data_IF_769030344954
#
_entry.id   IF_769030344954
#
_cell.length_a   1.000
_cell.length_b   1.000
_cell.length_c   1.000
_cell.angle_alpha   90.00
_cell.angle_beta   90.00
_cell.angle_gamma   90.00
#
_symmetry.space_group_name_H-M   'P 1'
#
loop_
_entity.id
_entity.type
_entity.pdbx_description
1 polymer ?
#
# COMPACT_ATOMS: atom_id res chain seq x y z
N UNK A 1 -6.72 -25.14 10.63
CA UNK A 1 -6.65 -25.57 12.26
C UNK A 1 -7.91 -25.61 13.07
N UNK A 2 -7.96 -26.55 13.91
CA UNK A 2 -9.35 -27.14 14.76
C UNK A 2 -10.27 -25.99 14.61
N UNK A 3 -10.05 -24.38 14.43
CA UNK A 3 -10.94 -23.17 14.58
C UNK A 3 -11.40 -22.68 13.47
N UNK A 4 -10.48 -22.68 12.03
CA UNK A 4 -10.50 -22.02 11.17
C UNK A 4 -8.91 -21.68 10.58
N UNK A 5 -9.19 -21.33 9.27
CA UNK A 5 -8.05 -21.06 8.51
C UNK A 5 -7.27 -19.67 9.36
N UNK A 6 -5.69 -19.94 9.62
CA UNK A 6 -4.66 -19.27 9.95
C UNK A 6 -3.66 -19.27 8.87
N UNK A 7 -2.51 -17.85 9.45
CA UNK A 7 -1.58 -18.01 8.23
C UNK A 7 -0.13 -17.41 8.64
N UNK A 8 0.78 -17.89 8.30
CA UNK A 8 2.11 -17.32 8.80
C UNK A 8 2.30 -15.73 8.25
N UNK A 9 3.25 -15.22 8.76
CA UNK A 9 3.32 -13.86 8.30
C UNK A 9 3.69 -13.83 6.76
N UNK A 10 4.86 -15.23 6.86
CA UNK A 10 5.50 -14.90 5.37
C UNK A 10 6.27 -15.90 5.38
N UNK A 11 6.97 -16.63 4.35
CA UNK A 11 7.49 -17.95 4.00
C UNK A 11 9.26 -17.79 4.91
N UNK A 12 9.38 -18.94 5.73
CA UNK A 12 10.93 -19.06 6.61
C UNK A 12 10.77 -17.66 7.54
N UNK A 13 9.49 -16.98 8.44
CA UNK A 13 9.72 -16.24 9.35
C UNK A 13 10.24 -16.94 10.18
N UNK A 14 11.31 -16.47 11.16
CA UNK A 14 12.20 -16.88 11.95
C UNK A 14 11.67 -16.31 13.31
N UNK A 15 10.60 -15.54 13.49
CA UNK A 15 10.26 -15.20 14.84
C UNK A 15 9.13 -15.87 15.18
N UNK A 16 9.58 -16.59 16.28
CA UNK A 16 8.45 -17.69 17.25
C UNK A 16 9.45 -18.75 17.66
N UNK A 17 8.92 -19.08 18.59
CA UNK A 17 9.11 -20.77 19.38
C UNK A 17 9.93 -21.56 18.20
N UNK A 18 11.06 -22.32 18.74
CA UNK A 18 12.14 -23.25 18.48
C UNK A 18 10.84 -24.59 17.76
N UNK A 19 11.14 -24.96 17.06
CA UNK A 19 10.17 -26.65 16.90
C UNK A 19 10.01 -27.63 18.15
N UNK A 20 11.03 -27.46 19.17
CA UNK A 20 10.72 -28.13 20.16
C UNK A 20 10.37 -27.42 21.41
N UNK A 21 9.76 -26.09 21.13
CA UNK A 21 8.96 -25.54 22.20
C UNK A 21 9.88 -24.48 22.94
N UNK A 22 11.40 -24.83 22.58
CA UNK A 22 11.85 -24.02 23.20
C UNK A 22 11.74 -21.82 23.06
N UNK A 23 12.33 -21.28 24.03
CA UNK A 23 11.71 -19.86 23.81
C UNK A 23 12.79 -19.12 22.24
N UNK A 24 11.89 -18.32 22.06
CA UNK A 24 12.62 -17.59 21.07
C UNK A 24 13.79 -16.42 21.36
N UNK A 25 15.35 -17.24 21.39
CA UNK A 25 16.23 -16.38 21.08
C UNK A 25 17.22 -15.40 20.35
N UNK A 26 16.09 -14.97 19.38
CA UNK A 26 16.62 -14.21 18.36
C UNK A 26 16.22 -14.87 16.77
N UNK A 27 16.54 -16.17 16.92
CA UNK A 27 15.98 -16.93 16.07
C UNK A 27 15.22 -18.34 16.20
N UNK A 28 14.57 -18.55 15.48
CA UNK A 28 13.32 -19.41 15.31
C UNK A 28 12.45 -19.62 14.44
N UNK A 29 11.07 -20.13 14.76
CA UNK A 29 10.50 -20.67 13.87
C UNK A 29 9.23 -19.98 13.77
N UNK A 30 8.51 -18.41 12.91
CA UNK A 30 7.13 -18.09 12.91
C UNK A 30 6.16 -18.61 12.85
N UNK A 31 5.15 -18.68 13.60
CA UNK A 31 4.09 -19.52 13.93
C UNK A 31 2.45 -19.08 13.09
N UNK A 32 1.74 -19.29 13.08
CA UNK A 32 0.28 -19.11 12.42
C UNK A 32 -0.23 -17.92 13.57
N UNK A 33 -0.47 -16.49 12.78
CA UNK A 33 -1.25 -15.39 13.42
C UNK A 33 -2.36 -15.43 13.46
N UNK A 34 -3.75 -15.37 14.62
CA UNK A 34 -4.98 -14.89 14.47
C UNK A 34 -5.09 -13.68 13.75
N UNK A 35 -4.20 -12.51 14.04
CA UNK A 35 -4.78 -11.21 13.09
C UNK A 35 -4.46 -11.78 12.10
N UNK A 36 -3.76 -11.94 11.36
CA UNK A 36 -4.20 -12.34 10.19
C UNK A 36 -5.50 -13.05 9.45
N UNK A 37 -5.96 -13.97 10.27
CA UNK A 37 -7.33 -14.41 9.83
C UNK A 37 -8.58 -13.31 9.64
N UNK A 38 -7.93 -12.22 10.65
CA UNK A 38 -9.81 -10.89 10.71
C UNK A 38 -8.58 -10.40 9.77
N UNK A 39 -7.76 -10.23 9.25
CA UNK A 39 -7.91 -9.34 8.19
C UNK A 39 -8.33 -10.10 6.64
N UNK A 40 -7.91 -11.10 6.52
CA UNK A 40 -8.32 -12.12 5.30
C UNK A 40 -9.89 -12.30 5.76
N UNK A 41 -10.47 -12.09 6.69
CA UNK A 41 -11.84 -11.83 7.03
C UNK A 41 -12.46 -10.60 6.27
N UNK A 42 -12.04 -9.34 6.90
CA UNK A 42 -12.31 -8.16 6.00
C UNK A 42 -12.34 -8.55 4.44
N UNK A 43 -11.74 -9.45 4.39
CA UNK A 43 -11.03 -9.29 2.55
C UNK A 43 -12.10 -10.08 2.21
N UNK A 44 -12.27 -11.14 2.67
CA UNK A 44 -13.74 -11.87 2.41
C UNK A 44 -15.05 -11.14 1.98
N UNK A 45 -15.12 -10.18 3.15
CA UNK A 45 -16.53 -9.24 3.29
C UNK A 45 -16.73 -8.43 2.35
N UNK A 46 -15.03 -8.14 1.83
CA UNK A 46 -15.66 -7.01 0.65
C UNK A 46 -15.92 -7.58 -0.46
N UNK A 47 -15.90 -9.15 -0.80
CA UNK A 47 -16.02 -10.06 -1.75
C UNK A 47 -17.50 -10.35 -1.72
N UNK A 48 -18.02 -10.24 -0.76
CA UNK A 48 -19.38 -10.63 -0.42
C UNK A 48 -19.40 -12.12 0.11
N UNK A 49 -18.30 -12.77 0.52
CA UNK A 49 -17.85 -13.88 1.30
C UNK A 49 -18.57 -14.30 2.50
N UNK A 50 -18.83 -15.08 3.26
CA UNK A 50 -18.77 -15.14 4.84
C UNK A 50 -17.83 -15.08 5.21
N UNK A 51 -17.71 -14.11 6.74
CA UNK A 51 -16.79 -13.82 7.80
C UNK A 51 -16.43 -14.90 8.56
N UNK A 52 -17.64 -15.74 9.09
CA UNK A 52 -17.55 -16.47 10.18
C UNK A 52 -16.67 -18.04 10.33
N UNK A 53 -15.60 -18.07 9.26
CA UNK A 53 -14.78 -18.84 8.93
C UNK A 53 -13.46 -18.25 10.25
N UNK A 54 -13.78 -16.70 9.39
CA UNK A 54 -12.08 -16.09 10.40
C UNK A 54 -13.08 -15.75 11.53
N UNK A 55 -13.64 -15.04 12.22
CA UNK A 55 -14.20 -14.72 13.23
C UNK A 55 -13.98 -16.22 14.28
N UNK A 56 -14.22 -17.27 13.69
CA UNK A 56 -14.26 -18.42 14.30
C UNK A 56 -12.77 -18.92 15.26
N UNK A 57 -12.12 -18.71 13.79
CA UNK A 57 -10.60 -18.75 13.86
C UNK A 57 -9.75 -18.12 15.09
N UNK A 58 -10.18 -16.69 14.95
CA UNK A 58 -9.82 -15.86 16.17
C UNK A 58 -10.59 -16.14 17.04
N UNK A 59 -11.23 -16.41 17.46
CA UNK A 59 -12.41 -16.93 18.85
C UNK A 59 -11.86 -18.23 19.18
N UNK A 60 -11.53 -19.37 18.08
CA UNK A 60 -11.11 -20.70 18.85
C UNK A 60 -9.43 -20.35 18.85
N UNK A 61 -8.77 -19.58 18.79
CA UNK A 61 -7.05 -19.28 18.97
C UNK A 61 -6.90 -18.35 20.65
N UNK A 62 -7.78 -18.15 20.97
CA UNK A 62 -7.85 -17.23 22.52
C UNK A 62 -7.28 -18.69 23.13
N UNK A 63 -7.20 -18.17 25.02
CA UNK A 63 -6.35 -18.85 25.85
C UNK A 63 -8.08 -18.88 26.50
N UNK A 64 -7.77 -19.54 27.94
CA UNK A 64 -9.31 -19.88 28.53
C UNK A 64 -9.60 -18.73 28.98
N UNK A 65 -8.81 -17.55 29.01
CA UNK A 65 -9.42 -16.14 29.61
C UNK A 65 -9.93 -15.25 28.42
N UNK A 66 -10.13 -15.75 27.06
CA UNK A 66 -10.54 -15.17 26.01
C UNK A 66 -9.91 -14.37 25.83
N UNK A 67 -8.18 -13.95 25.51
CA UNK A 67 -7.57 -13.19 25.31
C UNK A 67 -6.56 -14.09 23.83
N UNK A 68 -6.86 -13.25 22.83
CA UNK A 68 -6.14 -13.37 21.19
C UNK A 68 -4.21 -13.48 21.74
N UNK A 69 -3.92 -14.72 21.11
CA UNK A 69 -2.23 -14.29 21.21
C UNK A 69 -1.55 -13.96 20.10
N UNK A 70 -0.83 -13.08 19.74
CA UNK A 70 0.36 -13.33 18.60
C UNK A 70 0.48 -14.28 17.77
N UNK A 71 0.76 -15.61 18.40
CA UNK A 71 0.64 -16.32 17.60
C UNK A 71 0.28 -17.79 18.57
N UNK A 72 -0.41 -18.18 17.51
CA UNK A 72 -0.59 -20.04 17.67
C UNK A 72 0.66 -21.37 17.67
N UNK A 73 0.20 -22.28 18.53
CA UNK A 73 1.03 -23.35 18.32
C UNK A 73 1.13 -24.28 17.04
N UNK A 74 1.35 -24.73 16.29
CA UNK A 74 1.06 -25.04 15.20
C UNK A 74 1.45 -26.60 15.02
N UNK A 75 2.07 -27.49 15.73
CA UNK A 75 2.89 -28.55 15.85
C UNK A 75 1.98 -29.17 17.01
N UNK A 76 2.62 -30.81 17.13
CA UNK A 76 2.01 -31.84 17.85
C UNK A 76 2.18 -30.78 19.82
N UNK A 77 0.93 -31.15 20.34
CA UNK A 77 0.98 -30.97 21.70
C UNK A 77 2.25 -31.12 22.39
N UNK A 78 2.89 -30.28 23.40
CA UNK A 78 3.89 -30.67 24.36
C UNK A 78 3.66 -30.08 25.76
N UNK A 79 2.74 -31.18 26.26
CA UNK A 79 1.68 -30.78 27.43
C UNK A 79 2.93 -30.10 28.53
N UNK A 80 4.37 -30.66 28.63
CA UNK A 80 5.29 -29.85 30.05
C UNK A 80 5.55 -28.50 30.06
N UNK A 81 5.07 -27.88 28.52
CA UNK A 81 5.49 -26.48 27.93
C UNK A 81 4.48 -26.01 28.01
N UNK A 82 3.36 -25.99 27.79
CA UNK A 82 1.72 -25.93 27.71
C UNK A 82 1.08 -25.13 26.67
N UNK A 83 2.26 -26.24 25.61
CA UNK A 83 1.99 -25.76 24.08
C UNK A 83 0.59 -26.87 23.42
N UNK A 84 -0.04 -26.17 22.85
CA UNK A 84 -1.22 -27.01 22.39
C UNK A 84 -1.87 -26.70 21.20
N UNK A 85 -1.98 -27.37 20.23
CA UNK A 85 -2.44 -27.49 18.86
C UNK A 85 -3.46 -26.66 18.49
N UNK A 86 -3.40 -25.10 17.93
CA UNK A 86 -4.40 -24.02 17.77
C UNK A 86 -4.61 -23.34 19.15
N UNK A 87 -3.51 -23.62 20.28
CA UNK A 87 -3.89 -22.68 21.33
C UNK A 87 -3.04 -21.75 21.53
N UNK A 88 -2.54 -20.91 22.23
CA UNK A 88 -1.64 -19.52 22.38
C UNK A 88 -0.68 -20.33 22.61
N UNK A 89 0.69 -20.14 21.55
CA UNK A 89 2.32 -19.86 21.57
C UNK A 89 3.05 -19.01 22.73
N UNK A 90 4.23 -19.40 23.13
CA UNK A 90 4.77 -18.60 23.73
C UNK A 90 4.67 -17.00 23.71
N UNK A 91 4.52 -16.67 22.11
CA UNK A 91 4.37 -15.18 22.19
C UNK A 91 3.49 -14.27 22.87
N UNK A 92 3.27 -12.80 22.86
CA UNK A 92 2.73 -12.20 22.89
C UNK A 92 0.91 -12.15 23.52
N UNK A 93 0.66 -12.90 24.90
CA UNK A 93 -0.83 -12.44 25.10
C UNK A 93 -1.11 -11.73 26.15
N UNK A 94 -2.44 -11.09 26.15
CA UNK A 94 -2.90 -10.40 24.78
C UNK A 94 -2.37 -9.51 23.60
N UNK A 95 -2.06 -9.81 22.77
CA UNK A 95 -2.01 -8.99 21.61
C UNK A 95 -3.24 -8.20 21.31
N UNK A 96 -2.96 -6.49 21.41
CA UNK A 96 -3.89 -6.00 21.30
C UNK A 96 -4.34 -5.46 19.98
N UNK A 97 -3.37 -5.46 18.85
CA UNK A 97 -3.48 -5.80 17.80
C UNK A 97 -4.57 -6.48 17.24
N UNK A 98 -4.31 -7.98 17.78
CA UNK A 98 -5.05 -8.88 17.00
C UNK A 98 -6.60 -9.02 17.81
N UNK A 99 -6.78 -8.18 18.89
CA UNK A 99 -8.25 -8.14 19.92
C UNK A 99 -8.24 -6.88 18.81
N UNK A 100 -8.07 -5.72 18.51
CA UNK A 100 -8.28 -4.44 18.10
C UNK A 100 -8.96 -4.69 15.89
N UNK A 101 -8.15 -5.79 15.82
CA UNK A 101 -8.48 -6.97 14.63
C UNK A 101 -10.06 -7.21 14.86
N UNK A 102 -10.09 -8.23 15.88
CA UNK A 102 -11.25 -8.85 16.00
C UNK A 102 -12.64 -8.06 16.44
N UNK A 103 -12.61 -7.12 17.05
CA UNK A 103 -13.90 -6.22 17.22
C UNK A 103 -13.63 -5.14 16.03
N UNK A 104 -13.10 -4.74 14.79
CA UNK A 104 -13.36 -4.39 14.04
C UNK A 104 -14.13 -5.62 12.85
N UNK A 105 -14.06 -6.64 12.77
CA UNK A 105 -14.27 -7.91 12.12
C UNK A 105 -15.56 -7.89 12.20
N UNK A 106 -15.83 -7.87 14.07
CA UNK A 106 -16.75 -8.04 14.55
C UNK A 106 -18.14 -7.24 13.93
N UNK A 107 -17.80 -5.87 14.15
CA UNK A 107 -18.30 -4.54 13.71
C UNK A 107 -18.38 -4.79 11.58
N UNK A 108 -17.62 -4.98 11.40
CA UNK A 108 -17.79 -4.88 10.00
C UNK A 108 -19.01 -6.15 9.63
N UNK A 109 -19.09 -7.78 10.56
CA UNK A 109 -19.73 -8.22 9.96
C UNK A 109 -21.36 -8.51 10.41
N UNK A 110 -21.40 -7.34 11.52
CA UNK A 110 -22.72 -6.74 11.98
C UNK A 110 -23.15 -6.02 11.06
N UNK A 111 -22.38 -4.82 10.62
CA UNK A 111 -23.04 -4.01 9.78
C UNK A 111 -22.61 -4.32 8.13
N UNK A 112 -22.63 -5.93 8.05
CA UNK A 112 -22.45 -5.72 6.81
C UNK A 112 -21.70 -5.62 5.44
N UNK A 113 -20.20 -4.06 6.21
CA UNK A 113 -20.06 -3.79 5.71
C UNK A 113 -18.74 -3.62 5.99
N UNK A 114 -17.32 -3.03 5.45
CA UNK A 114 -15.80 -2.95 6.21
C UNK A 114 -15.86 -1.76 7.22
N UNK A 115 -15.98 -2.07 8.78
CA UNK A 115 -16.29 -0.63 9.27
C UNK A 115 -15.02 0.38 8.76
N UNK A 116 -13.81 -0.24 8.99
CA UNK A 116 -12.67 0.82 8.03
C UNK A 116 -13.03 1.43 6.95
N UNK A 117 -14.17 1.53 6.07
CA UNK A 117 -14.39 2.25 4.94
C UNK A 117 -15.20 3.44 5.15
N UNK A 118 -14.82 4.25 5.97
CA UNK A 118 -15.75 5.81 6.32
C UNK A 118 -16.38 5.79 4.75
N UNK A 119 -18.22 5.88 4.74
CA UNK A 119 -18.66 6.39 3.30
C UNK A 119 -19.00 7.49 3.24
N UNK A 120 -18.02 8.44 3.84
CA UNK A 120 -17.56 10.07 3.36
C UNK A 120 -16.49 9.70 2.33
N UNK A 121 -15.83 8.81 2.92
CA UNK A 121 -14.10 8.64 2.07
C UNK A 121 -14.33 7.76 0.50
N UNK A 122 -15.58 6.53 1.30
CA UNK A 122 -15.69 5.95 -0.04
C UNK A 122 -16.63 6.93 -1.42
N UNK A 123 -17.59 7.78 -1.07
CA UNK A 123 -18.04 8.54 -1.88
C UNK A 123 -17.34 9.73 -2.78
N UNK A 124 -16.05 10.30 -1.85
CA UNK A 124 -15.13 11.15 -2.66
C UNK A 124 -14.42 10.35 -3.04
N UNK A 125 -13.91 9.45 -3.20
CA UNK A 125 -12.66 8.83 -4.14
C UNK A 125 -12.54 7.69 -4.74
N UNK A 126 -13.75 7.04 -4.46
CA UNK A 126 -14.16 6.22 -5.07
C UNK A 126 -15.34 6.22 -6.24
N UNK A 127 -16.66 6.37 -5.41
CA UNK A 127 -18.11 7.08 -6.52
C UNK A 127 -17.86 8.48 -7.02
N UNK A 128 -17.29 9.13 -6.75
CA UNK A 128 -17.12 10.80 -7.07
C UNK A 128 -15.76 11.29 -7.25
N UNK A 129 -15.25 9.89 -7.91
CA UNK A 129 -13.51 9.81 -8.73
C UNK A 129 -13.51 11.53 -9.22
N UNK A 130 -12.70 12.17 -8.91
CA UNK A 130 -11.96 13.55 -9.72
C UNK A 130 -10.95 13.35 -10.26
N UNK A 131 -10.81 12.92 -11.78
CA UNK A 131 -9.36 12.89 -11.85
C UNK A 131 -8.35 13.89 -11.56
N UNK A 132 -7.42 13.96 -11.16
CA UNK A 132 -6.04 14.56 -11.36
C UNK A 132 -5.54 15.56 -12.90
N UNK A 133 -6.24 16.73 -12.63
CA UNK A 133 -5.73 17.58 -13.88
C UNK A 133 -4.33 17.68 -13.98
N UNK A 134 -3.73 17.58 -12.95
CA UNK A 134 -1.91 17.20 -12.78
C UNK A 134 -1.66 15.78 -12.87
N UNK A 135 -0.16 16.13 -13.98
CA UNK A 135 0.69 15.27 -14.00
C UNK A 135 1.83 15.28 -13.09
N UNK A 136 2.34 14.35 -13.07
CA UNK A 136 3.97 14.45 -12.18
C UNK A 136 4.96 13.66 -12.97
N UNK A 137 6.31 14.76 -12.97
CA UNK A 137 7.70 13.58 -13.55
C UNK A 137 8.72 13.89 -12.02
N UNK A 138 9.39 12.82 -11.83
CA UNK A 138 10.31 12.49 -10.79
C UNK A 138 11.49 12.31 -11.17
N UNK A 139 12.56 12.07 -10.86
CA UNK A 139 13.46 11.49 -11.24
C UNK A 139 13.86 10.07 -10.78
N UNK A 140 13.26 9.69 -10.18
CA UNK A 140 13.01 8.35 -9.29
C UNK A 140 11.23 7.55 -10.04
N UNK A 141 10.66 8.78 -10.43
CA UNK A 141 9.20 8.63 -11.45
C UNK A 141 9.21 9.07 -12.56
N UNK A 142 9.92 8.33 -13.77
CA UNK A 142 9.98 9.11 -14.83
C UNK A 142 8.70 8.57 -15.93
N UNK A 143 7.87 9.69 -16.04
CA UNK A 143 6.41 9.74 -16.65
C UNK A 143 7.49 9.78 -18.39
N UNK A 144 7.19 9.29 -19.75
CA UNK A 144 6.94 9.10 -20.93
C UNK A 144 6.08 10.11 -21.79
N UNK A 145 4.53 9.62 -21.24
CA UNK A 145 3.47 10.14 -21.81
C UNK A 145 2.64 11.03 -21.35
N UNK A 146 1.67 11.65 -21.88
CA UNK A 146 0.32 12.46 -20.97
C UNK A 146 -0.74 12.07 -22.42
N UNK A 147 -1.93 12.70 -22.00
CA UNK A 147 -3.28 12.02 -22.62
C UNK A 147 -3.92 13.36 -22.83
N UNK A 148 -4.86 13.49 -23.78
CA UNK A 148 -5.84 14.54 -23.73
C UNK A 148 -6.51 15.18 -22.58
N UNK A 149 -6.58 14.58 -21.56
CA UNK A 149 -7.30 14.83 -20.28
C UNK A 149 -6.12 15.50 -19.58
N UNK A 150 -5.07 15.47 -19.46
CA UNK A 150 -4.13 15.54 -18.83
C UNK A 150 -3.61 17.34 -18.83
N UNK A 151 -3.89 18.40 -17.60
CA UNK A 151 -4.02 19.40 -18.42
C UNK A 151 -2.54 20.32 -17.44
N UNK A 152 -1.68 19.81 -16.73
CA UNK A 152 -0.77 19.72 -16.21
C UNK A 152 0.63 19.62 -15.98
N UNK A 153 1.64 19.74 -17.07
CA UNK A 153 2.82 18.56 -16.01
C UNK A 153 3.37 19.24 -15.10
N UNK A 154 3.32 18.71 -13.79
CA UNK A 154 4.25 19.35 -12.73
C UNK A 154 5.39 18.57 -12.72
N UNK A 155 6.79 19.44 -13.17
CA UNK A 155 8.21 18.53 -12.69
C UNK A 155 8.95 18.69 -11.44
N UNK A 156 9.24 18.06 -10.62
CA UNK A 156 9.50 18.21 -9.45
C UNK A 156 11.42 17.63 -9.26
N UNK A 157 11.91 18.06 -8.69
CA UNK A 157 13.33 17.75 -8.43
C UNK A 157 13.84 17.96 -7.01
N UNK A 158 14.37 17.34 -5.96
CA UNK A 158 14.70 17.25 -4.86
C UNK A 158 15.49 18.72 -4.27
N UNK A 159 16.44 19.68 -5.40
CA UNK A 159 17.62 20.93 -5.41
C UNK A 159 16.89 22.00 -5.94
N UNK A 160 17.59 22.80 -5.85
CA UNK A 160 17.38 24.30 -6.79
C UNK A 160 17.83 24.06 -8.28
N UNK A 161 16.81 24.24 -9.16
CA UNK A 161 17.62 24.22 -10.73
C UNK A 161 16.73 24.92 -11.03
N UNK A 162 17.26 25.60 -12.73
CA UNK A 162 16.91 26.01 -13.49
C UNK A 162 16.16 24.74 -14.84
N UNK A 163 15.20 24.95 -15.55
CA UNK A 163 14.37 23.97 -16.18
C UNK A 163 14.88 24.68 -17.30
N UNK A 164 15.07 24.25 -18.39
CA UNK A 164 15.44 24.16 -19.63
C UNK A 164 14.76 23.21 -20.69
N UNK A 165 13.29 23.92 -21.16
CA UNK A 165 12.37 22.82 -21.94
C UNK A 165 11.98 23.72 -23.48
N UNK A 166 11.58 22.77 -23.86
CA UNK A 166 10.74 23.13 -25.48
C UNK A 166 9.68 22.33 -25.88
N UNK A 167 8.79 22.45 -26.57
CA UNK A 167 7.38 22.16 -27.04
C UNK A 167 7.67 21.72 -28.63
N UNK A 168 8.52 22.25 -29.14
CA UNK A 168 8.74 22.52 -30.57
C UNK A 168 9.87 21.77 -31.61
N UNK A 169 10.11 20.40 -30.55
CA UNK A 169 11.65 19.96 -31.18
C UNK A 169 13.27 20.60 -31.01
N UNK A 170 12.94 21.74 -29.96
CA UNK A 170 14.31 22.54 -29.92
C UNK A 170 14.48 23.54 -30.72
N UNK A 171 13.42 23.95 -31.73
CA UNK A 171 13.20 24.59 -32.29
C UNK A 171 13.09 26.60 -31.58
N UNK A 172 12.64 26.32 -30.73
CA UNK A 172 12.57 27.12 -29.54
C UNK A 172 12.92 26.12 -28.12
N UNK A 173 13.42 27.34 -27.11
CA UNK A 173 13.05 27.03 -25.75
C UNK A 173 13.06 28.11 -24.93
N UNK A 174 12.52 27.06 -23.54
CA UNK A 174 12.22 28.52 -22.60
C UNK A 174 13.30 27.85 -21.48
N UNK A 175 13.90 29.28 -20.76
CA UNK A 175 14.23 28.78 -19.34
C UNK A 175 13.91 29.11 -18.07
N UNK A 176 13.81 28.10 -17.30
CA UNK A 176 12.94 28.90 -15.61
C UNK A 176 13.55 28.23 -14.79
N UNK A 177 13.31 29.35 -14.16
CA UNK A 177 13.33 28.93 -12.23
C UNK A 177 12.39 28.29 -11.59
N UNK A 178 12.59 26.90 -10.87
CA UNK A 178 12.11 26.04 -10.62
C UNK A 178 11.16 26.92 -9.21
N UNK A 179 10.61 26.53 -9.05
CA UNK A 179 9.77 27.23 -7.52
C UNK A 179 9.75 26.38 -6.74
N UNK A 180 10.45 27.02 -5.49
CA UNK A 180 10.30 26.40 -4.00
C UNK A 180 9.42 25.72 -3.20
N UNK A 181 9.28 24.76 -3.15
CA UNK A 181 7.63 24.28 -2.68
C UNK A 181 7.98 24.68 -0.88
N UNK A 182 8.47 24.92 -0.40
CA UNK A 182 8.70 25.01 1.00
C UNK A 182 8.87 23.86 2.00
N UNK A 183 8.39 22.59 1.31
CA UNK A 183 9.23 21.47 1.56
C UNK A 183 10.09 20.21 1.16
N UNK A 184 10.99 20.84 1.06
CA UNK A 184 12.24 20.36 0.19
C UNK A 184 12.24 19.91 -1.36
N UNK A 185 11.44 20.36 -1.70
CA UNK A 185 11.37 20.11 -3.36
C UNK A 185 11.40 21.70 -3.78
N UNK A 186 11.65 21.07 -5.53
CA UNK A 186 11.22 22.81 -6.16
C UNK A 186 10.65 21.81 -7.76
N UNK A 187 9.64 22.74 -8.11
CA UNK A 187 8.96 22.38 -9.21
C UNK A 187 8.75 23.26 -9.96
N UNK A 188 8.41 22.92 -11.47
CA UNK A 188 8.05 23.74 -12.36
C UNK A 188 6.31 23.48 -13.13
N UNK A 189 5.27 24.22 -13.42
CA UNK A 189 4.27 23.71 -14.21
C UNK A 189 4.34 24.26 -15.27
N UNK A 190 4.08 23.12 -16.08
CA UNK A 190 4.41 23.20 -17.45
C UNK A 190 2.86 23.00 -18.08
N UNK A 191 2.06 23.83 -19.02
CA UNK A 191 0.89 23.69 -19.38
C UNK A 191 0.99 22.93 -20.44
N UNK A 192 -0.20 21.98 -20.67
CA UNK A 192 0.26 20.71 -21.52
C UNK A 192 -1.23 20.88 -22.91
N UNK A 193 -1.89 21.58 -22.57
CA UNK A 193 -3.22 22.45 -23.53
C UNK A 193 -2.58 22.65 -24.94
N UNK A 194 -2.86 21.57 -26.01
CA UNK A 194 -2.39 22.26 -27.79
C UNK A 194 -0.73 21.57 -27.66
N UNK A 195 -0.25 21.13 -26.89
CA UNK A 195 1.04 20.41 -27.14
C UNK A 195 1.34 19.32 -27.38
N UNK A 196 1.96 18.71 -28.59
CA UNK A 196 2.51 17.31 -28.74
C UNK A 196 3.22 16.30 -27.77
N UNK A 197 4.23 17.35 -27.34
CA UNK A 197 5.71 17.00 -26.98
C UNK A 197 6.00 18.19 -25.83
N UNK A 198 6.90 17.93 -24.84
CA UNK A 198 7.61 18.50 -24.33
C UNK A 198 8.71 17.76 -23.41
N UNK A 199 9.60 18.45 -23.46
CA UNK A 199 11.15 17.97 -23.37
C UNK A 199 11.86 18.92 -22.95
N UNK A 200 12.77 17.91 -21.67
CA UNK A 200 13.36 19.36 -21.08
C UNK A 200 14.69 18.37 -20.20
N UNK A 201 15.63 19.63 -19.78
CA UNK A 201 16.49 19.17 -18.81
C UNK A 201 16.72 20.17 -17.33
N UNK A 202 17.75 19.81 -16.84
CA UNK A 202 18.11 20.63 -15.76
C UNK A 202 19.23 21.61 -15.66
N UNK A 203 19.54 22.93 -15.42
CA UNK A 203 20.96 23.03 -14.74
C UNK A 203 20.42 22.93 -13.24
N UNK A 204 21.36 22.34 -12.39
CA UNK A 204 21.50 22.38 -11.05
C UNK A 204 22.70 23.33 -10.50
N UNK A 205 21.61 24.21 -9.88
CA UNK A 205 21.94 25.78 -9.82
C UNK A 205 22.84 25.83 -8.24
N UNK A 206 22.77 24.94 -7.32
CA UNK A 206 23.90 24.79 -6.09
C UNK A 206 25.17 23.70 -6.83
N UNK A 207 24.89 23.21 -7.19
CA UNK A 207 25.75 21.75 -8.11
C UNK A 207 26.86 22.43 -9.28
N UNK A 208 26.03 23.70 -9.87
CA UNK A 208 27.35 24.27 -10.55
C UNK A 208 27.28 23.37 -11.74
N UNK A 209 26.19 22.30 -12.20
CA UNK A 209 26.20 21.08 -13.62
C UNK A 209 24.67 21.20 -14.22
N UNK A 210 24.84 20.64 -15.46
CA UNK A 210 23.97 20.36 -16.13
C UNK A 210 23.86 18.62 -15.82
N UNK A 211 22.36 18.69 -15.77
CA UNK A 211 22.00 17.40 -15.77
C UNK A 211 22.70 15.93 -16.71
N UNK A 212 22.98 16.29 -18.00
CA UNK A 212 23.60 15.77 -18.97
C UNK A 212 22.72 14.57 -19.83
N UNK A 213 21.42 15.12 -19.65
CA UNK A 213 20.49 14.89 -20.50
C UNK A 213 19.32 15.11 -20.69
N UNK A 214 18.57 14.68 -21.61
CA UNK A 214 17.13 15.19 -21.79
C UNK A 214 15.98 14.35 -21.52
N UNK A 215 14.93 14.69 -20.92
CA UNK A 215 13.62 13.88 -20.64
C UNK A 215 13.00 14.31 -21.62
N UNK A 216 11.48 13.48 -21.97
CA UNK A 216 10.55 13.62 -22.83
C UNK A 216 9.32 13.20 -22.69
N UNK A 217 7.95 14.07 -22.98
CA UNK A 217 6.82 12.95 -22.57
C UNK A 217 6.00 13.65 -24.10
N UNK A 218 5.73 12.90 -24.68
CA UNK A 218 4.92 12.62 -25.57
C UNK A 218 3.22 12.43 -25.71
N UNK A 219 2.62 13.29 -26.42
CA UNK A 219 1.16 13.30 -26.14
C UNK A 219 0.88 11.87 -27.34
N UNK A 220 -0.25 11.00 -25.95
CA UNK A 220 -0.25 9.66 -26.85
C UNK A 220 -2.22 9.62 -25.95
N UNK A 221 -2.69 9.74 -27.46
CA UNK A 221 -4.13 9.66 -28.16
C UNK A 221 -4.12 7.99 -27.45
N UNK A 222 -4.64 7.45 -26.28
CA UNK A 222 -5.19 6.23 -26.10
C UNK A 222 -6.00 5.94 -26.85
N UNK A 223 -6.03 4.34 -27.27
CA UNK A 223 -6.89 3.95 -28.45
C UNK A 223 -8.79 4.26 -27.57
N UNK A 224 -9.39 4.11 -28.07
CA UNK A 224 -10.41 4.00 -27.29
C UNK A 224 -11.06 2.72 -26.07
N UNK A 225 -11.25 3.80 -24.91
CA UNK A 225 -11.18 2.59 -24.21
C UNK A 225 -12.57 1.27 -24.59
N UNK A 226 -11.69 0.46 -24.55
CA UNK A 226 -12.44 -0.96 -24.84
C UNK A 226 -13.43 -0.96 -23.18
N UNK A 227 -14.41 -0.95 -22.91
CA UNK A 227 -15.86 -1.00 -22.07
C UNK A 227 -14.58 -1.84 -21.03
N UNK A 228 -14.85 -0.73 -19.80
CA UNK A 228 -14.25 -1.24 -18.50
C UNK A 228 -15.63 -2.13 -17.73
N UNK A 229 -15.67 -3.39 -18.58
CA UNK A 229 -16.76 -4.45 -18.05
C UNK A 229 -16.16 -4.20 -16.31
N UNK A 230 -17.18 -3.78 -15.43
CA UNK A 230 -17.43 -3.79 -13.94
C UNK A 230 -16.87 -5.44 -13.43
N UNK A 231 -15.40 -5.76 -12.96
CA UNK A 231 -15.11 -6.54 -12.83
C UNK A 231 -15.94 -7.03 -11.36
N UNK A 232 -16.55 -8.36 -11.47
CA UNK A 232 -17.27 -9.05 -10.64
C UNK A 232 -16.97 -9.06 -9.09
#
# INVERSE_FOLDING_TARGET
MPYGPLWYRYNHDGYGEMPDGSPFLGSGKGRLWPLLAGERGHYALSLGESVEPYLRAMEGSASIGGLIPEQVWDQEDIPDKELYFGRPSGSAMPLVWAHAEYIKLLRSALDGKIFEMPDKVKVRYIENWVPSSFIYWQLNHKRHHFYPHDKTLRIVVPEPAQCVLTTDEWQSHKTEQMLNSRIGLYYLDVALADIKMVEFTFYWSEADRWEGKNYRLDLRIAPPAQDVEPSH
#
